data_IF_224289974521
#
_entry.id   IF_224289974521
#
_cell.length_a   1.000
_cell.length_b   1.000
_cell.length_c   1.000
_cell.angle_alpha   90.00
_cell.angle_beta   90.00
_cell.angle_gamma   90.00
#
_symmetry.space_group_name_H-M   'P 1'
#
loop_
_entity.id
_entity.type
_entity.pdbx_description
1 polymer ?
#
# COMPACT_ATOMS: atom_id res chain seq x y z
N UNK A 1 -23.32 17.82 1.52
CA UNK A 1 -22.22 18.17 2.90
C UNK A 1 -21.79 17.40 3.96
N UNK A 2 -21.14 16.14 3.64
CA UNK A 2 -21.19 15.13 4.33
C UNK A 2 -20.44 15.24 5.81
N UNK A 3 -21.26 15.01 6.59
CA UNK A 3 -21.13 14.91 8.28
C UNK A 3 -19.71 14.52 8.83
N UNK A 4 -18.66 15.26 9.39
CA UNK A 4 -17.90 14.86 10.14
C UNK A 4 -18.39 14.05 11.22
N UNK A 5 -18.06 12.68 10.27
CA UNK A 5 -18.11 11.41 11.73
C UNK A 5 -16.59 10.89 11.98
N UNK A 6 -16.36 10.79 13.04
CA UNK A 6 -15.25 10.30 14.09
C UNK A 6 -14.33 9.59 13.25
N UNK A 7 -15.18 8.31 12.32
CA UNK A 7 -14.65 6.95 11.93
C UNK A 7 -13.53 8.04 10.41
N UNK A 8 -13.65 9.25 10.19
CA UNK A 8 -12.59 9.59 9.41
C UNK A 8 -11.50 9.50 10.00
N UNK A 9 -11.08 10.02 11.55
CA UNK A 9 -9.85 10.27 12.05
C UNK A 9 -9.10 9.04 12.16
N UNK A 10 -10.15 7.82 12.55
CA UNK A 10 -9.41 6.27 12.95
C UNK A 10 -8.91 6.24 11.31
N UNK A 11 -9.33 6.73 9.95
CA UNK A 11 -8.93 6.45 8.81
C UNK A 11 -7.20 6.73 8.70
N UNK A 12 -7.63 8.05 9.12
CA UNK A 12 -6.19 9.28 8.51
C UNK A 12 -5.14 8.71 9.89
N UNK A 13 -5.14 7.92 10.74
CA UNK A 13 -4.07 7.58 11.73
C UNK A 13 -4.06 5.60 11.29
N UNK A 14 -4.66 5.41 10.30
CA UNK A 14 -4.71 3.89 9.92
C UNK A 14 -3.13 3.45 9.37
N UNK A 15 -2.74 4.33 8.53
CA UNK A 15 -1.31 3.85 7.75
C UNK A 15 -0.68 3.68 8.57
N UNK A 16 -0.21 4.87 9.62
CA UNK A 16 0.73 4.73 10.25
C UNK A 16 0.64 4.04 11.93
N UNK A 17 -0.77 3.45 12.44
CA UNK A 17 -1.29 2.17 13.22
C UNK A 17 -0.29 1.00 12.36
N UNK A 18 -0.90 0.82 10.79
CA UNK A 18 -0.30 -0.67 10.02
C UNK A 18 0.76 -0.44 10.10
N UNK A 19 1.80 0.40 9.97
CA UNK A 19 3.20 0.25 10.17
C UNK A 19 3.48 0.10 11.61
N UNK A 20 3.27 0.43 12.26
CA UNK A 20 3.83 0.07 13.87
C UNK A 20 3.42 -1.14 14.25
N UNK A 21 1.92 -1.79 13.74
CA UNK A 21 1.76 -3.04 13.77
C UNK A 21 2.56 -3.62 13.01
N UNK A 22 3.33 -4.10 12.21
CA UNK A 22 3.88 -4.49 10.98
C UNK A 22 5.06 -5.28 11.79
N UNK A 23 5.66 -3.70 12.24
CA UNK A 23 6.58 -3.51 12.95
C UNK A 23 6.89 -4.49 14.13
N UNK A 24 5.83 -4.47 14.41
CA UNK A 24 5.50 -5.34 16.02
C UNK A 24 5.92 -6.87 15.81
N UNK A 25 4.86 -6.93 14.45
CA UNK A 25 4.77 -8.39 14.36
C UNK A 25 5.74 -9.16 13.88
N UNK A 26 6.88 -8.38 12.93
CA UNK A 26 8.02 -8.88 12.38
C UNK A 26 8.81 -8.92 13.71
N UNK A 27 8.94 -7.87 13.84
CA UNK A 27 9.78 -7.80 15.80
C UNK A 27 9.46 -9.26 16.87
N UNK A 28 8.57 -9.41 16.89
CA UNK A 28 7.84 -10.55 17.39
C UNK A 28 8.03 -11.82 17.03
N UNK A 29 7.37 -11.95 16.23
CA UNK A 29 7.46 -13.49 15.44
C UNK A 29 9.04 -13.59 15.09
N UNK A 30 9.90 -12.49 15.31
CA UNK A 30 11.34 -12.72 14.46
C UNK A 30 11.69 -13.14 13.13
N UNK A 31 10.33 -12.85 11.97
CA UNK A 31 10.40 -12.99 10.72
C UNK A 31 11.20 -12.42 9.89
N UNK A 32 12.21 -11.46 10.51
CA UNK A 32 13.16 -10.74 9.78
C UNK A 32 14.66 -11.74 9.99
N UNK A 33 14.68 -12.56 10.81
CA UNK A 33 15.54 -13.11 10.67
C UNK A 33 15.46 -14.90 9.80
N UNK A 34 14.38 -15.30 9.92
CA UNK A 34 14.06 -16.65 9.48
C UNK A 34 13.37 -16.17 7.89
N UNK A 35 12.77 -15.25 7.65
CA UNK A 35 11.90 -15.55 6.32
C UNK A 35 12.76 -13.83 5.22
N UNK A 36 13.22 -13.30 5.92
CA UNK A 36 13.59 -11.83 5.51
C UNK A 36 12.63 -11.06 4.85
N UNK A 37 11.59 -11.06 5.86
CA UNK A 37 10.59 -10.63 5.07
C UNK A 37 10.37 -9.21 5.98
N UNK A 38 10.64 -8.22 5.00
CA UNK A 38 10.05 -6.10 5.81
C UNK A 38 9.10 -6.41 6.62
N UNK A 39 8.36 -5.24 7.31
CA UNK A 39 7.63 -4.71 7.86
C UNK A 39 6.72 -4.31 6.87
N UNK A 40 7.28 -3.57 6.05
CA UNK A 40 6.93 -2.52 5.11
C UNK A 40 5.96 -3.80 3.62
N UNK A 41 6.28 -4.96 4.16
CA UNK A 41 5.58 -6.18 2.93
C UNK A 41 4.14 -6.75 3.48
N UNK A 42 4.42 -6.73 5.01
CA UNK A 42 3.21 -7.23 5.32
C UNK A 42 2.28 -5.56 5.34
N UNK A 43 2.51 -5.08 5.23
CA UNK A 43 1.89 -3.37 5.32
C UNK A 43 0.40 -3.44 4.34
N UNK A 44 1.42 -4.03 3.05
CA UNK A 44 0.97 -3.81 2.15
C UNK A 44 -0.89 -4.26 1.87
N UNK A 45 -1.00 -5.64 2.04
CA UNK A 45 -2.10 -5.60 2.22
C UNK A 45 -3.45 -5.41 2.97
N UNK A 46 -3.21 -4.97 3.94
CA UNK A 46 -4.15 -3.91 5.10
C UNK A 46 -4.13 -2.58 4.51
N UNK A 47 -3.20 -1.91 3.67
CA UNK A 47 -3.14 -0.45 3.13
C UNK A 47 -4.18 -0.59 1.85
N UNK A 48 -4.04 -2.00 1.07
CA UNK A 48 -4.97 -1.87 0.08
C UNK A 48 -6.53 -2.36 0.56
N UNK A 49 -6.95 -2.40 1.48
CA UNK A 49 -8.11 -2.65 2.29
C UNK A 49 -8.19 -1.10 2.91
N UNK A 50 -7.29 -0.29 3.62
CA UNK A 50 -7.94 1.07 4.14
C UNK A 50 -8.24 1.73 2.70
N UNK A 51 -7.15 1.50 1.44
CA UNK A 51 -7.52 2.68 0.11
C UNK A 51 -9.04 1.85 0.10
N UNK A 52 -9.52 0.93 0.13
CA UNK A 52 -10.48 0.75 -0.41
C UNK A 52 -11.92 1.36 0.55
N UNK A 53 -11.93 1.14 1.69
CA UNK A 53 -12.52 1.25 2.41
C UNK A 53 -12.43 2.92 2.43
N UNK A 54 -11.31 4.05 2.67
CA UNK A 54 -11.31 5.59 2.78
C UNK A 54 -12.52 5.49 1.51
N UNK A 55 -12.00 5.07 0.12
CA UNK A 55 -12.48 6.00 -0.84
C UNK A 55 -13.74 5.67 -0.93
N UNK A 56 -14.41 4.46 -0.44
CA UNK A 56 -15.93 4.04 -0.54
C UNK A 56 -16.58 4.88 0.37
N UNK A 57 -15.85 5.39 1.59
CA UNK A 57 -16.73 6.29 2.61
C UNK A 57 -16.08 7.84 2.04
N UNK A 58 -14.95 8.35 1.25
CA UNK A 58 -15.05 9.46 0.82
C UNK A 58 -15.79 10.17 -0.38
N UNK A 59 -15.86 8.96 -1.24
CA UNK A 59 -16.30 9.34 -2.61
C UNK A 59 -16.96 8.30 -3.00
N UNK A 60 -18.01 7.59 -2.43
CA UNK A 60 -19.15 6.72 -2.61
C UNK A 60 -18.44 5.78 -4.37
N UNK A 61 -17.39 5.85 -4.28
CA UNK A 61 -16.65 5.38 -5.28
C UNK A 61 -15.62 4.43 -4.28
N UNK A 62 -15.19 3.59 -5.42
CA UNK A 62 -14.17 2.40 -5.36
C UNK A 62 -12.80 2.72 -6.03
N UNK A 63 -11.84 3.25 -5.55
CA UNK A 63 -10.38 3.54 -6.36
C UNK A 63 -9.63 2.38 -6.41
N UNK A 64 -9.97 1.29 -6.05
CA UNK A 64 -9.42 0.05 -5.41
C UNK A 64 -9.01 -0.30 -6.97
N UNK A 65 -10.39 -0.59 -7.88
CA UNK A 65 -10.04 -1.70 -9.10
C UNK A 65 -9.12 -0.32 -9.83
N UNK A 66 -9.23 0.60 -10.21
CA UNK A 66 -8.18 1.32 -11.16
C UNK A 66 -6.37 1.44 -10.33
N UNK A 67 -7.04 1.03 -9.28
CA UNK A 67 -5.36 0.83 -8.53
C UNK A 67 -5.09 -0.46 -8.83
N UNK A 68 -5.68 -1.63 -8.83
CA UNK A 68 -4.97 -2.59 -8.97
C UNK A 68 -4.57 -3.10 -10.44
N UNK A 69 -5.14 -2.00 -11.37
CA UNK A 69 -4.30 -1.62 -13.07
C UNK A 69 -3.19 -1.57 -12.78
N UNK A 70 -2.39 -0.15 -12.38
CA UNK A 70 -1.94 0.33 -11.70
C UNK A 70 -0.79 -0.46 -11.26
N UNK A 71 -1.35 -1.35 -10.30
CA UNK A 71 -0.21 -2.71 -9.82
C UNK A 71 0.01 -3.63 -11.08
N UNK A 72 -0.53 -3.97 -11.68
CA UNK A 72 -0.67 -4.78 -12.71
C UNK A 72 0.49 -4.28 -13.67
N UNK A 73 0.27 -3.22 -14.34
CA UNK A 73 1.43 -2.21 -15.04
C UNK A 73 2.94 -1.91 -14.31
N UNK A 74 2.76 -1.90 -13.11
CA UNK A 74 4.01 -1.92 -12.72
C UNK A 74 4.67 -3.39 -12.55
N UNK A 75 3.98 -4.35 -12.36
CA UNK A 75 4.52 -5.63 -12.66
C UNK A 75 5.40 -5.88 -13.78
N UNK A 76 4.79 -5.14 -14.81
CA UNK A 76 5.16 -5.95 -16.43
C UNK A 76 6.05 -4.70 -16.64
N UNK A 77 6.39 -3.24 -15.64
CA UNK A 77 7.37 -2.32 -16.24
C UNK A 77 8.93 -2.87 -15.23
N UNK A 78 8.48 -3.48 -14.51
CA UNK A 78 9.59 -3.95 -13.43
C UNK A 78 9.97 -5.26 -14.11
N UNK A 79 9.30 -5.89 -14.84
CA UNK A 79 9.81 -7.27 -15.36
C UNK A 79 10.25 -7.02 -16.53
N UNK A 80 9.73 -5.98 -17.55
CA UNK A 80 10.59 -5.23 -18.65
C UNK A 80 12.02 -4.15 -18.19
N UNK A 81 11.86 -3.77 -16.84
CA UNK A 81 13.55 -3.20 -16.65
C UNK A 81 14.07 -3.79 -16.15
N UNK A 82 13.67 -4.70 -15.29
CA UNK A 82 14.67 -6.22 -14.91
C UNK A 82 15.04 -7.16 -15.80
N UNK A 83 14.33 -7.59 -17.13
CA UNK A 83 15.31 -8.25 -18.12
C UNK A 83 15.98 -7.10 -19.03
N UNK A 84 15.79 -5.67 -18.97
CA UNK A 84 16.61 -4.57 -20.06
C UNK A 84 18.10 -4.73 -18.84
N UNK A 85 18.05 -4.40 -17.83
CA UNK A 85 19.56 -4.43 -16.68
C UNK A 85 19.97 -5.60 -16.76
N UNK A 86 19.47 -6.64 -16.35
CA UNK A 86 20.18 -7.89 -15.71
C UNK A 86 20.34 -9.09 -16.70
N UNK A 87 19.82 -8.98 -17.79
CA UNK A 87 19.62 -9.69 -18.54
C UNK A 87 19.13 -11.42 -18.38
N UNK A 88 18.61 -11.64 -17.24
CA UNK A 88 17.95 -12.55 -16.29
C UNK A 88 16.83 -12.23 -15.62
N UNK A 89 15.95 -13.00 -15.64
CA UNK A 89 14.90 -12.65 -14.70
C UNK A 89 14.90 -13.81 -12.98
N UNK A 90 15.42 -12.91 -12.64
CA UNK A 90 15.51 -13.95 -11.09
C UNK A 90 14.09 -13.02 -9.88
N UNK A 91 13.39 -14.34 -10.17
CA UNK A 91 12.00 -14.40 -9.49
C UNK A 91 12.26 -14.06 -8.29
N UNK A 92 12.80 -14.52 -7.46
CA UNK A 92 13.37 -13.62 -6.05
C UNK A 92 13.61 -12.24 -6.09
N UNK A 93 14.30 -12.10 -6.77
CA UNK A 93 14.96 -10.68 -6.45
C UNK A 93 13.56 -9.57 -7.41
N UNK A 94 12.87 -9.48 -8.55
CA UNK A 94 12.02 -9.37 -9.13
C UNK A 94 11.09 -9.15 -8.10
N UNK A 95 10.07 -10.49 -7.66
CA UNK A 95 9.16 -10.46 -6.12
C UNK A 95 9.50 -9.14 -5.43
N UNK A 96 10.64 -9.39 -4.88
CA UNK A 96 11.04 -8.66 -3.45
C UNK A 96 11.36 -7.02 -3.91
N UNK A 97 11.33 -6.57 -5.31
CA UNK A 97 11.15 -5.15 -5.51
C UNK A 97 10.19 -5.01 -6.20
N UNK A 98 9.37 -5.42 -6.68
CA UNK A 98 7.87 -5.52 -6.81
C UNK A 98 7.19 -5.11 -5.70
N UNK A 99 7.12 -6.13 -4.88
CA UNK A 99 6.17 -5.87 -3.81
C UNK A 99 6.97 -4.87 -2.79
N UNK A 100 8.16 -4.63 -3.03
CA UNK A 100 8.63 -2.75 -1.87
C UNK A 100 7.86 -2.08 -2.77
N UNK A 101 8.02 -2.00 -4.67
CA UNK A 101 7.66 -0.58 -5.09
C UNK A 101 6.07 -0.55 -4.95
N UNK A 102 5.52 -1.62 -5.01
CA UNK A 102 3.51 -1.75 -4.72
C UNK A 102 3.40 -1.11 -3.07
N UNK A 103 4.11 -1.74 -1.96
CA UNK A 103 3.87 -0.76 -1.04
C UNK A 103 4.01 0.65 -1.15
N UNK A 104 5.24 1.35 -1.22
CA UNK A 104 5.20 2.76 -2.06
C UNK A 104 4.29 3.65 -2.73
N UNK A 105 4.25 2.53 -3.69
CA UNK A 105 2.56 3.02 -4.65
C UNK A 105 1.60 3.55 -3.60
N UNK A 106 1.33 2.21 -2.40
CA UNK A 106 -0.05 2.34 -2.23
C UNK A 106 0.04 3.31 -0.90
N UNK A 107 1.22 2.99 -0.22
CA UNK A 107 1.31 4.68 0.80
C UNK A 107 1.30 5.82 0.30
N UNK A 108 2.28 6.34 -1.49
CA UNK A 108 1.40 7.89 -2.02
C UNK A 108 0.12 8.12 -2.06
N UNK A 109 -0.44 6.76 -2.68
CA UNK A 109 -1.93 7.03 -3.07
C UNK A 109 -2.84 7.23 -1.34
N UNK A 110 -2.44 6.54 -0.36
CA UNK A 110 -3.30 6.74 0.35
C UNK A 110 -3.04 7.85 1.31
N UNK A 111 -1.65 8.54 1.39
CA UNK A 111 -1.41 10.54 1.48
C UNK A 111 -2.43 11.06 0.55
N UNK A 112 -2.59 10.72 -0.23
CA UNK A 112 -3.63 12.09 -1.43
C UNK A 112 -4.62 11.86 -1.47
N UNK A 113 -5.01 10.57 -0.62
CA UNK A 113 -6.24 10.28 -0.94
C UNK A 113 -6.95 11.00 0.58
N UNK A 114 -6.39 11.21 1.95
CA UNK A 114 -6.38 11.97 2.48
C UNK A 114 -6.67 13.02 2.74
N UNK A 115 -5.58 13.60 2.00
CA UNK A 115 -5.16 14.99 1.40
C UNK A 115 -6.88 15.77 0.31
N UNK A 116 -7.26 15.04 -0.75
CA UNK A 116 -7.99 14.81 -1.39
C UNK A 116 -9.69 14.61 -0.08
N UNK A 117 -9.75 13.73 0.83
CA UNK A 117 -10.71 13.73 1.73
C UNK A 117 -11.18 14.90 2.50
N UNK A 118 -9.81 15.62 2.95
CA UNK A 118 -9.87 17.01 3.28
C UNK A 118 -9.93 17.76 3.08
N UNK A 119 -9.69 18.03 1.71
CA UNK A 119 -10.04 19.16 0.89
C UNK A 119 -11.38 19.04 0.59
N UNK A 120 -11.84 18.23 0.37
CA UNK A 120 -13.75 17.83 0.15
C UNK A 120 -13.94 18.07 0.88
N UNK A 121 -13.60 17.96 2.23
CA UNK A 121 -14.41 18.41 3.49
C UNK A 121 -14.62 19.97 3.77
N UNK A 122 -13.79 20.58 3.40
CA UNK A 122 -13.65 22.05 3.51
C UNK A 122 -14.61 22.81 1.96
#
# INVERSE_FOLDING_TARGET
MSTFSPIYLFWYFFPAIVLFAAKLVVSVFSLNKRFRIKASDLTVPFLLFGIHQLSNVSFQFSIFPYFLITLLLLGIALAILQAYFFEEIIYRRFFKMYWRSVFLLAFVLYIVLIIFSILQFF
#
